data_IF_054840688729
#
_entry.id   IF_054840688729
#
_cell.length_a   1.000
_cell.length_b   1.000
_cell.length_c   1.000
_cell.angle_alpha   90.00
_cell.angle_beta   90.00
_cell.angle_gamma   90.00
#
_symmetry.space_group_name_H-M   'P 1'
#
loop_
_entity.id
_entity.type
_entity.pdbx_description
1 polymer ?
#
# COMPACT_ATOMS: atom_id res chain seq x y z
N UNK A 1 0.70 5.66 13.59
CA UNK A 1 -0.22 5.67 13.58
C UNK A 1 -0.99 6.98 13.04
N UNK A 2 -1.34 8.00 11.71
CA UNK A 2 -1.82 9.08 11.51
C UNK A 2 -3.00 9.01 12.47
N UNK A 3 -3.09 10.49 12.91
CA UNK A 3 -4.21 11.22 13.58
C UNK A 3 -4.93 11.89 12.63
N UNK A 4 -5.41 11.56 11.78
CA UNK A 4 -6.57 11.48 10.59
C UNK A 4 -7.02 10.23 9.86
N UNK A 5 -8.59 11.13 8.94
CA UNK A 5 -8.80 10.21 8.42
C UNK A 5 -8.71 10.47 7.34
N UNK A 6 -8.81 10.15 6.28
CA UNK A 6 -8.90 10.11 4.53
C UNK A 6 -9.97 10.78 3.99
N UNK A 7 -9.80 11.79 3.15
CA UNK A 7 -10.69 12.77 2.42
C UNK A 7 -10.44 13.07 0.90
N UNK A 8 -11.53 13.17 0.24
CA UNK A 8 -11.89 13.35 -1.14
C UNK A 8 -10.98 14.57 -1.27
N UNK A 9 -10.93 15.74 -0.20
CA UNK A 9 -9.54 16.78 -0.93
C UNK A 9 -9.02 16.47 -0.66
N UNK A 10 -7.77 15.42 -0.07
CA UNK A 10 -6.81 15.20 0.29
C UNK A 10 -6.50 14.49 -0.86
N UNK A 11 -6.96 13.75 -1.29
CA UNK A 11 -6.71 12.63 -2.68
C UNK A 11 -6.76 13.61 -3.96
N UNK A 12 -7.56 14.54 -3.84
CA UNK A 12 -7.47 15.89 -5.07
C UNK A 12 -6.28 16.26 -4.96
N UNK A 13 -5.73 16.83 -3.62
CA UNK A 13 -4.73 17.70 -3.49
C UNK A 13 -3.46 17.17 -3.68
N UNK A 14 -3.06 16.02 -3.60
CA UNK A 14 -2.21 14.55 -3.42
C UNK A 14 -1.81 14.30 -5.45
N UNK A 15 -3.16 14.42 -6.17
CA UNK A 15 -3.48 13.95 -7.51
C UNK A 15 -2.82 15.21 -8.02
N UNK A 16 -3.34 15.97 -7.50
CA UNK A 16 -2.54 17.73 -8.13
C UNK A 16 -1.28 17.76 -8.40
N UNK A 17 -0.54 17.57 -6.81
CA UNK A 17 0.52 17.83 -6.65
C UNK A 17 1.64 17.24 -7.05
N UNK A 18 1.20 16.14 -7.56
CA UNK A 18 1.89 15.14 -8.04
C UNK A 18 1.68 14.87 -9.85
N UNK A 19 0.51 15.34 -10.39
CA UNK A 19 -0.04 15.22 -11.35
C UNK A 19 -0.33 13.88 -11.97
N UNK A 20 -1.08 13.29 -11.33
CA UNK A 20 -1.46 11.86 -11.69
C UNK A 20 -2.57 11.46 -12.45
N UNK A 21 -2.08 10.82 -13.40
CA UNK A 21 -2.69 10.28 -14.77
C UNK A 21 -3.08 9.40 -14.89
N UNK A 22 -4.00 8.65 -15.45
CA UNK A 22 -3.98 7.27 -16.00
C UNK A 22 -4.01 7.10 -16.90
N UNK A 23 -3.41 8.34 -17.77
CA UNK A 23 -2.67 8.07 -19.08
C UNK A 23 -0.87 8.06 -19.31
N UNK A 24 -0.67 8.13 -17.59
CA UNK A 24 0.97 8.43 -17.64
C UNK A 24 1.18 6.99 -17.64
N UNK A 25 2.72 6.45 -17.97
CA UNK A 25 3.35 4.70 -17.75
C UNK A 25 3.71 4.43 -16.44
N UNK A 26 4.00 3.41 -16.09
CA UNK A 26 4.21 3.12 -14.23
C UNK A 26 5.68 3.89 -13.95
N UNK A 27 6.70 4.13 -15.21
CA UNK A 27 7.92 4.77 -14.63
C UNK A 27 7.56 6.44 -14.60
N UNK A 28 6.67 6.94 -15.12
CA UNK A 28 6.07 7.90 -14.94
C UNK A 28 5.57 8.65 -13.73
N UNK A 29 4.87 7.30 -13.01
CA UNK A 29 3.95 7.18 -11.48
C UNK A 29 5.28 6.90 -10.42
N UNK A 30 5.71 5.77 -10.89
CA UNK A 30 6.71 5.71 -9.75
C UNK A 30 7.75 5.54 -10.15
N UNK A 31 8.17 6.81 -9.45
CA UNK A 31 9.96 7.35 -9.66
C UNK A 31 11.08 6.80 -9.24
N UNK A 32 11.15 5.96 -7.88
CA UNK A 32 11.97 5.50 -7.87
C UNK A 32 12.35 4.41 -8.27
N UNK A 33 14.20 4.50 -8.16
CA UNK A 33 15.29 3.67 -8.76
C UNK A 33 15.72 2.53 -8.18
N UNK A 34 14.99 2.26 -6.72
CA UNK A 34 15.50 0.64 -5.84
C UNK A 34 14.83 1.31 -5.01
N UNK A 35 14.12 -0.04 -4.44
CA UNK A 35 13.87 0.16 -3.24
C UNK A 35 13.50 0.72 -2.07
N UNK A 36 12.91 1.41 -1.47
CA UNK A 36 12.74 2.56 -0.19
C UNK A 36 12.91 1.60 1.32
N UNK A 37 13.78 1.75 1.84
CA UNK A 37 14.17 1.10 2.88
C UNK A 37 13.56 1.13 3.68
N UNK A 38 12.60 2.15 3.78
CA UNK A 38 11.24 2.28 4.91
C UNK A 38 10.30 1.19 4.58
N UNK A 39 10.64 0.23 3.16
CA UNK A 39 9.68 -0.50 3.35
C UNK A 39 9.78 -1.97 2.62
N UNK A 40 11.45 -1.54 2.42
CA UNK A 40 12.07 -3.28 2.78
C UNK A 40 11.59 -3.75 3.88
N UNK A 41 11.21 -5.33 3.84
CA UNK A 41 11.70 -6.08 4.67
C UNK A 41 12.65 -6.32 5.73
N UNK A 42 13.61 -6.24 5.09
CA UNK A 42 15.07 -6.32 5.80
C UNK A 42 15.57 -5.55 6.49
N UNK A 43 15.04 -4.49 6.66
CA UNK A 43 15.28 -3.07 7.69
C UNK A 43 13.49 -3.08 8.52
N UNK A 44 12.91 -3.41 8.10
CA UNK A 44 11.51 -3.13 9.22
C UNK A 44 11.68 -4.69 10.15
N UNK A 45 11.37 -4.25 11.44
CA UNK A 45 11.37 -5.02 11.94
C UNK A 45 9.70 -5.62 12.24
N UNK A 46 9.01 -4.79 12.45
CA UNK A 46 7.11 -4.97 12.48
C UNK A 46 6.45 -3.98 12.20
N UNK A 47 5.52 -4.50 11.35
CA UNK A 47 4.56 -3.30 10.88
C UNK A 47 3.64 -3.28 11.89
N UNK A 48 2.72 -2.07 12.40
CA UNK A 48 1.98 -1.84 14.07
C UNK A 48 0.77 -1.43 13.07
N UNK A 49 -0.72 -2.17 13.84
CA UNK A 49 -1.90 -1.36 13.63
C UNK A 49 -2.58 -1.31 15.05
N UNK A 50 -2.41 -0.39 15.69
CA UNK A 50 -2.91 -0.02 17.11
C UNK A 50 -4.04 0.50 17.11
N UNK A 51 -4.98 0.20 18.23
CA UNK A 51 -6.04 1.29 18.09
C UNK A 51 -5.74 2.35 18.94
N UNK A 52 -6.38 3.19 18.76
CA UNK A 52 -5.97 5.10 19.06
C UNK A 52 -7.56 5.66 19.56
N UNK A 53 -6.99 6.82 20.35
CA UNK A 53 -8.56 7.27 20.61
C UNK A 53 -9.34 7.90 19.20
N UNK A 54 -8.23 8.42 18.24
CA UNK A 54 -9.18 9.06 17.25
C UNK A 54 -9.81 7.28 16.31
N UNK A 55 -9.40 6.68 16.76
CA UNK A 55 -9.21 5.27 15.95
C UNK A 55 -9.27 3.70 16.73
N UNK A 56 -10.90 3.78 17.74
CA UNK A 56 -10.98 2.66 18.63
C UNK A 56 -10.93 1.33 18.60
N UNK A 57 -11.31 1.40 16.73
CA UNK A 57 -11.40 -0.13 16.32
C UNK A 57 -11.00 -0.36 15.14
N UNK A 58 -9.55 0.16 15.03
CA UNK A 58 -9.21 -0.12 13.97
C UNK A 58 -8.97 -1.28 12.92
N UNK A 59 -9.26 -1.76 12.05
CA UNK A 59 -9.71 -3.10 10.85
C UNK A 59 -8.26 -3.10 9.75
N UNK A 60 -7.67 -3.73 9.93
CA UNK A 60 -6.08 -3.77 9.49
C UNK A 60 -6.65 -4.18 8.06
N UNK A 61 -6.47 -3.62 6.64
CA UNK A 61 -6.51 -4.09 5.55
C UNK A 61 -5.30 -4.20 4.54
N UNK A 62 -4.86 -5.45 4.48
CA UNK A 62 -3.89 -4.97 3.14
C UNK A 62 -3.96 -5.24 1.97
N UNK A 63 -3.43 -4.60 1.26
CA UNK A 63 -3.52 -4.55 -0.28
C UNK A 63 -1.94 -5.03 -1.02
N UNK A 64 -2.73 -6.42 -1.40
CA UNK A 64 -1.57 -6.54 -2.45
C UNK A 64 -1.44 -6.17 -3.84
N UNK A 65 0.00 -6.24 -4.07
CA UNK A 65 0.08 -5.40 -5.46
C UNK A 65 1.17 -6.29 -5.92
N UNK A 66 0.56 -7.13 -7.07
CA UNK A 66 1.70 -7.55 -8.28
C UNK A 66 2.48 -6.41 -8.96
N UNK A 67 3.94 -6.52 -8.81
CA UNK A 67 4.48 -5.28 -9.31
C UNK A 67 5.24 -5.96 -10.66
N UNK A 68 5.49 -7.05 -10.67
CA UNK A 68 5.40 -7.67 -12.26
C UNK A 68 5.76 -6.67 -13.51
N UNK A 69 6.31 -6.51 -14.46
CA UNK A 69 6.10 -5.96 -15.69
C UNK A 69 4.70 -6.23 -16.25
N UNK A 70 4.17 -7.52 -16.51
CA UNK A 70 2.44 -7.87 -17.08
C UNK A 70 1.56 -6.81 -16.13
N UNK A 71 2.18 -6.36 -15.32
CA UNK A 71 1.14 -5.93 -13.65
C UNK A 71 0.60 -4.79 -13.85
N UNK A 72 1.82 -3.93 -14.88
CA UNK A 72 1.96 -2.46 -14.45
C UNK A 72 0.93 -1.41 -14.56
N UNK A 73 -0.17 -2.07 -16.20
CA UNK A 73 -1.36 -1.77 -16.69
C UNK A 73 -2.38 -1.32 -15.01
N UNK A 74 -1.91 -1.89 -14.34
CA UNK A 74 -2.86 -2.18 -12.98
C UNK A 74 -2.69 -1.41 -11.72
N UNK A 75 -1.34 -1.61 -11.78
CA UNK A 75 -0.36 -0.74 -10.50
C UNK A 75 -0.87 0.78 -10.85
N UNK A 76 -0.45 1.55 -12.41
CA UNK A 76 -1.25 2.44 -12.49
C UNK A 76 -2.64 2.90 -12.30
N UNK A 77 -3.14 1.92 -12.53
CA UNK A 77 -5.11 2.34 -11.80
C UNK A 77 -5.15 2.05 -10.97
N UNK A 78 -4.53 1.79 -9.75
CA UNK A 78 -4.57 1.40 -8.29
C UNK A 78 -4.15 2.95 -8.05
N UNK A 79 -2.92 3.51 -8.45
CA UNK A 79 -2.13 4.57 -7.98
C UNK A 79 -3.02 5.66 -8.13
N UNK A 80 -3.95 5.97 -9.47
CA UNK A 80 -4.39 7.09 -10.32
C UNK A 80 -5.84 7.02 -9.64
N UNK A 81 -6.34 5.59 -9.52
CA UNK A 81 -8.09 5.95 -9.27
C UNK A 81 -8.60 4.70 -8.11
N UNK A 82 -8.10 2.99 -8.00
CA UNK A 82 -8.62 2.03 -7.36
C UNK A 82 -8.66 2.17 -5.87
N UNK A 83 -7.26 2.51 -5.50
CA UNK A 83 -7.10 2.99 -4.09
C UNK A 83 -8.31 4.11 -3.67
N UNK A 84 -8.06 5.42 -4.43
CA UNK A 84 -8.91 5.98 -3.49
C UNK A 84 -10.32 6.06 -3.79
N UNK A 85 -11.01 4.81 -5.02
CA UNK A 85 -12.57 4.52 -5.03
C UNK A 85 -12.55 3.29 -3.44
N UNK A 86 -11.86 2.26 -3.44
CA UNK A 86 -11.73 1.76 -2.08
C UNK A 86 -11.79 2.16 -0.97
N UNK A 87 -11.30 2.72 -0.65
CA UNK A 87 -11.14 3.96 0.24
C UNK A 87 -12.46 4.68 0.97
N UNK A 88 -12.82 5.56 -0.01
CA UNK A 88 -13.54 6.38 0.04
C UNK A 88 -14.89 5.45 -0.10
N UNK A 89 -15.09 4.07 -0.37
CA UNK A 89 -15.95 2.95 -0.15
C UNK A 89 -16.33 2.73 0.81
N UNK A 90 -14.98 2.00 1.49
CA UNK A 90 -14.89 1.13 2.73
C UNK A 90 -15.88 2.54 4.09
N UNK A 91 -15.45 3.66 3.79
CA UNK A 91 -15.81 5.05 4.73
C UNK A 91 -17.10 5.19 4.02
N UNK A 92 -17.54 5.17 3.11
CA UNK A 92 -19.21 5.85 2.81
C UNK A 92 -20.35 4.35 2.94
N UNK A 93 -19.69 3.29 2.90
CA UNK A 93 -20.57 1.64 3.30
C UNK A 93 -20.80 1.76 4.79
N UNK A 94 -19.62 1.99 5.73
CA UNK A 94 -19.17 1.77 6.76
C UNK A 94 -18.74 0.27 6.56
N UNK A 95 -18.11 -0.67 5.94
CA UNK A 95 -18.48 -1.60 5.69
C UNK A 95 -17.37 -2.44 7.18
N UNK A 96 -16.46 -1.62 7.26
CA UNK A 96 -16.29 -1.85 8.41
C UNK A 96 -15.47 -0.49 9.21
N UNK A 97 -15.08 -0.92 10.75
CA UNK A 97 -14.28 0.43 11.66
C UNK A 97 -13.19 0.67 11.10
N UNK A 98 -12.60 1.92 11.32
CA UNK A 98 -11.83 2.64 11.45
C UNK A 98 -10.58 2.04 10.39
N UNK A 99 -11.04 1.59 9.07
CA UNK A 99 -10.05 1.06 8.11
C UNK A 99 -8.57 1.89 8.44
N UNK A 100 -7.64 0.74 8.27
CA UNK A 100 -6.56 1.11 7.96
C UNK A 100 -5.84 -0.05 7.57
N UNK A 101 -4.98 0.90 5.85
CA UNK A 101 -4.63 0.28 4.75
C UNK A 101 -2.73 -0.09 4.95
N UNK A 102 -2.57 -1.26 4.77
CA UNK A 102 -1.13 -1.22 3.97
C UNK A 102 -1.38 -1.15 2.93
N UNK A 103 -0.33 -1.11 1.53
CA UNK A 103 0.28 -1.59 0.81
C UNK A 103 1.28 -2.60 0.66
N UNK A 104 1.04 -3.77 -0.26
CA UNK A 104 2.50 -4.67 -0.26
C UNK A 104 2.42 -5.15 -1.43
N UNK A 105 3.98 -4.57 -2.24
CA UNK A 105 4.10 -4.72 -3.57
C UNK A 105 4.80 -5.98 -3.91
N UNK A 106 4.44 -7.20 -4.33
CA UNK A 106 5.49 -8.29 -4.34
C UNK A 106 5.89 -8.71 -5.68
N UNK A 107 6.83 -8.99 -5.91
CA UNK A 107 7.32 -9.26 -7.24
C UNK A 107 8.12 -11.24 -7.06
N UNK A 108 8.73 -11.45 -8.43
CA UNK A 108 9.80 -12.58 -8.11
C UNK A 108 10.37 -12.65 -7.45
N UNK A 109 11.00 -14.02 -6.98
CA UNK A 109 11.65 -14.24 -5.71
C UNK A 109 13.51 -13.57 -6.26
N UNK A 110 13.46 -13.92 -8.33
CA UNK A 110 14.43 -13.30 -8.33
C UNK A 110 15.17 -11.94 -8.45
N UNK A 111 13.86 -11.02 -7.95
CA UNK A 111 14.16 -9.66 -7.92
C UNK A 111 14.85 -9.26 -7.05
N UNK A 112 15.35 -8.34 -6.72
CA UNK A 112 15.65 -7.38 -6.39
C UNK A 112 15.23 -7.11 -5.06
N UNK A 113 14.27 -6.58 -4.83
CA UNK A 113 12.89 -6.43 -4.37
C UNK A 113 11.81 -7.15 -4.04
N UNK A 114 11.89 -8.23 -3.81
CA UNK A 114 10.60 -9.24 -3.98
C UNK A 114 9.59 -8.93 -3.12
N UNK A 115 9.49 -8.39 -1.81
CA UNK A 115 8.56 -8.05 -0.99
C UNK A 115 8.68 -6.16 -0.87
N UNK A 116 7.86 -5.56 -0.76
CA UNK A 116 7.62 -4.07 -0.04
C UNK A 116 6.48 -3.95 0.35
N UNK A 117 6.79 -3.55 1.54
CA UNK A 117 5.73 -2.93 2.79
C UNK A 117 5.24 -1.83 2.89
N UNK A 118 4.26 -1.05 2.89
CA UNK A 118 4.12 0.42 3.20
C UNK A 118 3.68 0.02 4.85
N UNK A 119 3.63 1.43 5.76
CA UNK A 119 2.67 1.50 6.95
C UNK A 119 1.20 1.17 6.73
N UNK A 120 0.66 0.48 7.97
CA UNK A 120 -0.74 0.91 7.99
C UNK A 120 -0.70 2.40 8.42
N UNK A 121 -1.60 2.99 7.51
CA UNK A 121 -2.47 4.34 7.49
C UNK A 121 -3.89 4.57 7.32
N UNK A 122 -4.60 5.03 8.15
CA UNK A 122 -5.66 5.79 8.23
C UNK A 122 -6.10 6.91 7.18
N UNK A 123 -5.08 7.62 6.98
CA UNK A 123 -5.63 8.96 6.51
C UNK A 123 -4.56 8.77 4.34
N UNK A 124 -4.34 9.54 3.89
CA UNK A 124 -3.62 10.31 2.95
C UNK A 124 -2.51 9.46 2.71
N UNK A 125 -1.39 9.43 3.81
CA UNK A 125 -0.12 8.81 3.50
C UNK A 125 0.07 7.47 2.67
N UNK A 126 -1.10 6.44 3.00
CA UNK A 126 -1.26 5.29 2.48
C UNK A 126 -1.19 5.90 0.40
N UNK A 127 -1.56 6.70 0.30
CA UNK A 127 -1.26 6.68 -0.97
C UNK A 127 -0.12 7.66 -1.61
N UNK A 128 0.49 8.59 -0.89
CA UNK A 128 1.88 8.92 -0.50
C UNK A 128 2.47 7.67 -0.96
N UNK A 129 2.70 7.24 0.20
CA UNK A 129 3.67 5.57 0.14
C UNK A 129 3.43 4.56 -0.78
N UNK A 130 2.49 4.53 -1.42
CA UNK A 130 2.13 3.98 -2.75
C UNK A 130 3.07 4.63 -3.74
N UNK A 131 2.73 5.10 -4.00
CA UNK A 131 3.26 5.90 -5.14
C UNK A 131 5.40 6.48 -4.51
N UNK A 132 5.75 5.87 -3.24
CA UNK A 132 6.77 5.67 -3.41
C UNK A 132 7.40 3.68 -3.52
N UNK A 133 6.49 3.22 -3.87
CA UNK A 133 7.04 1.81 -3.70
C UNK A 133 7.60 1.64 -5.30
N UNK A 134 9.32 1.07 -5.40
CA UNK A 134 9.76 0.75 -6.59
C UNK A 134 9.21 -0.50 -7.66
N UNK A 135 9.38 -0.30 -8.67
CA UNK A 135 8.59 -1.01 -9.40
C UNK A 135 9.61 -1.76 -10.44
N UNK A 136 10.46 -2.67 -10.42
CA UNK A 136 11.41 -3.14 -11.41
C UNK A 136 11.30 -3.82 -12.93
N UNK A 137 10.18 -3.77 -13.25
CA UNK A 137 9.77 -3.78 -14.64
C UNK A 137 10.29 -4.88 -15.18
N UNK A 138 10.74 -5.57 -14.36
CA UNK A 138 11.54 -7.28 -15.15
C UNK A 138 10.46 -8.56 -14.40
N UNK A 139 10.89 -9.73 -14.59
CA UNK A 139 10.13 -10.90 -14.02
C UNK A 139 8.97 -11.17 -15.16
N UNK A 140 9.06 -12.47 -15.82
CA UNK A 140 8.22 -13.42 -16.39
C UNK A 140 7.79 -14.36 -15.18
N UNK A 141 8.12 -14.67 -14.26
CA UNK A 141 7.77 -15.87 -13.48
C UNK A 141 6.39 -15.69 -12.60
N UNK A 142 6.18 -16.79 -12.40
CA UNK A 142 4.99 -17.15 -11.49
C UNK A 142 5.15 -16.58 -10.02
N UNK A 143 4.38 -15.23 -10.01
CA UNK A 143 4.41 -14.80 -8.28
C UNK A 143 3.66 -15.36 -7.91
N UNK A 144 4.28 -16.31 -6.43
CA UNK A 144 4.05 -16.69 -5.26
C UNK A 144 3.58 -15.86 -4.35
N UNK A 145 2.77 -15.19 -3.94
CA UNK A 145 2.79 -14.34 -2.20
C UNK A 145 3.30 -14.68 -1.22
N UNK A 146 3.99 -16.20 -0.90
CA UNK A 146 4.25 -16.31 -0.20
C UNK A 146 5.14 -15.91 1.02
N UNK A 147 6.12 -15.27 0.57
CA UNK A 147 6.77 -13.63 1.09
C UNK A 147 6.13 -13.06 2.04
N UNK A 148 4.83 -12.50 1.27
CA UNK A 148 4.12 -11.72 1.76
C UNK A 148 2.69 -11.92 2.71
N UNK A 149 2.79 -13.46 2.90
CA UNK A 149 1.97 -14.05 3.93
C UNK A 149 3.05 -14.58 5.17
N UNK A 150 4.73 -15.07 4.99
CA UNK A 150 5.55 -15.01 5.70
C UNK A 150 6.13 -13.85 6.37
N UNK A 151 5.37 -12.78 5.82
CA UNK A 151 5.84 -11.64 6.59
C UNK A 151 4.54 -11.25 7.31
N UNK A 152 3.62 -11.34 7.09
CA UNK A 152 1.85 -10.71 7.83
C UNK A 152 2.18 -11.68 8.67
N UNK A 153 2.40 -13.32 8.93
CA UNK A 153 2.38 -14.04 10.26
C UNK A 153 3.45 -13.44 11.09
N UNK A 154 4.36 -12.91 10.91
CA UNK A 154 5.81 -12.82 12.07
C UNK A 154 5.90 -11.47 12.14
N UNK A 155 5.89 -10.18 11.32
CA UNK A 155 5.95 -9.39 11.04
C UNK A 155 4.99 -8.42 11.16
N UNK A 156 4.23 -8.43 11.52
CA UNK A 156 3.03 -7.54 12.40
C UNK A 156 2.13 -7.42 13.46
N UNK A 157 1.76 -6.83 13.88
CA UNK A 157 1.72 -6.43 15.44
C UNK A 157 0.19 -5.50 15.42
N UNK A 158 -0.65 -6.63 15.57
CA UNK A 158 -2.45 -5.84 15.36
C UNK A 158 -3.65 -6.23 16.71
N UNK A 159 -3.87 -5.10 16.55
CA UNK A 159 -4.87 -4.94 18.24
C UNK A 159 -6.17 -6.07 17.73
N UNK A 160 -6.59 -5.70 16.57
CA UNK A 160 -8.36 -6.87 15.79
C UNK A 160 -7.61 -8.18 16.17
N UNK A 161 -6.85 -8.70 15.77
CA UNK A 161 -6.26 -9.87 16.28
C UNK A 161 -6.50 -10.43 17.78
N UNK A 162 -6.29 -9.66 18.49
CA UNK A 162 -6.12 -10.04 20.10
C UNK A 162 -7.31 -9.87 20.96
N UNK A 163 -8.41 -9.61 20.00
CA UNK A 163 -9.69 -8.73 20.59
C UNK A 163 -10.74 -10.49 20.24
#
# INVERSE_FOLDING_TARGET
MGYGSYSASDWSRLKSSRNLSDTQSVDEIFQRRACNPKFDPKFIGTRECFDSEEHPNTTPIVVGLDVTASMGYLAVEVATKALNQLIMKLYSTAAVEDPALMCAAYGDFGDFSPLQVTQFESDIRIAEQLLELYFENHGCGEVVPTCLWEFLSKHTNIDAINK
#
